data_IF_863930296157
#
_entry.id   IF_863930296157
#
_cell.length_a   1.000
_cell.length_b   1.000
_cell.length_c   1.000
_cell.angle_alpha   90.00
_cell.angle_beta   90.00
_cell.angle_gamma   90.00
#
_symmetry.space_group_name_H-M   'P 1'
#
loop_
_entity.id
_entity.type
_entity.pdbx_description
1 polymer ?
#
# COMPACT_ATOMS: atom_id res chain seq x y z
N UNK A 1 -18.93 11.44 2.73
CA UNK A 1 -18.83 10.44 3.46
C UNK A 1 -17.74 9.32 3.79
N UNK A 2 -17.39 8.52 2.58
CA UNK A 2 -16.64 7.89 2.46
C UNK A 2 -14.71 8.27 2.73
N UNK A 3 -14.68 9.70 2.31
CA UNK A 3 -13.36 10.64 2.49
C UNK A 3 -12.95 10.24 3.77
N UNK A 4 -14.34 10.72 4.40
CA UNK A 4 -14.50 11.09 6.13
C UNK A 4 -13.68 9.74 7.25
N UNK A 5 -14.38 8.67 6.73
CA UNK A 5 -14.74 7.67 7.44
C UNK A 5 -12.86 6.81 6.98
N UNK A 6 -12.40 6.95 6.06
CA UNK A 6 -11.03 6.27 5.48
C UNK A 6 -10.22 7.40 5.60
N UNK A 7 -10.09 8.69 5.80
CA UNK A 7 -9.13 9.02 6.04
C UNK A 7 -7.68 8.79 6.32
N UNK A 8 -8.39 8.70 7.39
CA UNK A 8 -7.00 7.62 8.24
C UNK A 8 -6.02 6.84 7.53
N UNK A 9 -6.87 6.23 6.79
CA UNK A 9 -6.16 4.59 6.06
C UNK A 9 -5.48 5.64 5.12
N UNK A 10 -6.41 6.65 4.28
CA UNK A 10 -5.32 7.78 3.58
C UNK A 10 -4.12 8.18 3.40
N UNK A 11 -4.67 8.56 5.05
CA UNK A 11 -2.96 9.11 5.42
C UNK A 11 -1.99 8.40 5.59
N UNK A 12 -2.28 7.30 6.60
CA UNK A 12 -1.40 6.12 7.18
C UNK A 12 -0.69 5.40 6.11
N UNK A 13 -1.56 4.80 5.26
CA UNK A 13 -0.70 4.03 3.91
C UNK A 13 -0.33 4.35 3.14
N UNK A 14 0.46 6.03 3.04
CA UNK A 14 1.83 6.39 2.11
C UNK A 14 3.24 6.06 3.22
N UNK A 15 2.79 6.32 4.57
CA UNK A 15 3.63 6.19 5.48
C UNK A 15 4.15 5.05 5.99
N UNK A 16 3.17 4.06 5.91
CA UNK A 16 3.24 2.58 6.05
C UNK A 16 4.02 1.61 4.88
N UNK A 17 4.16 2.37 3.62
CA UNK A 17 4.37 1.55 2.31
C UNK A 17 6.12 2.07 2.34
N UNK A 18 6.52 3.34 2.88
CA UNK A 18 7.70 4.05 3.02
C UNK A 18 8.28 3.23 3.72
N UNK A 19 7.74 2.83 4.90
CA UNK A 19 8.53 2.59 6.08
C UNK A 19 9.14 1.04 6.16
N UNK A 20 7.86 0.37 5.50
CA UNK A 20 8.41 -1.41 5.24
C UNK A 20 9.26 -1.72 4.11
N UNK A 21 9.21 -0.60 2.88
CA UNK A 21 10.06 -0.57 1.87
C UNK A 21 11.63 -0.11 2.47
N UNK A 22 11.47 0.43 3.05
CA UNK A 22 12.69 1.44 4.12
C UNK A 22 13.75 0.36 4.45
N UNK A 23 12.66 -0.61 5.34
CA UNK A 23 13.02 -1.80 6.33
C UNK A 23 13.86 -3.10 5.32
N UNK A 24 12.70 -3.17 4.17
CA UNK A 24 13.52 -4.01 3.60
C UNK A 24 14.59 -3.87 2.94
N UNK A 25 14.42 -2.67 2.67
CA UNK A 25 16.43 -1.84 1.51
C UNK A 25 17.41 -2.28 3.07
N UNK A 26 17.08 -1.57 4.39
CA UNK A 26 18.18 -2.20 4.87
C UNK A 26 18.28 -3.99 5.17
N UNK A 27 17.53 -4.68 5.46
CA UNK A 27 17.81 -6.04 5.23
C UNK A 27 18.41 -6.26 3.89
N UNK A 28 18.32 -6.02 2.86
CA UNK A 28 18.67 -6.59 1.41
C UNK A 28 19.97 -5.76 1.45
N UNK A 29 20.37 -4.72 2.03
CA UNK A 29 21.76 -3.87 1.87
C UNK A 29 22.33 -5.06 2.59
N UNK A 30 21.86 -4.98 3.99
CA UNK A 30 22.52 -6.11 5.25
C UNK A 30 22.92 -7.36 5.02
N UNK A 31 22.25 -8.30 4.14
CA UNK A 31 22.31 -9.57 3.80
C UNK A 31 23.70 -9.72 2.91
N UNK A 32 23.50 -9.00 1.92
CA UNK A 32 24.26 -8.83 0.59
C UNK A 32 25.68 -8.60 0.18
N UNK A 33 26.36 -7.85 1.29
CA UNK A 33 27.41 -6.84 1.22
C UNK A 33 28.81 -7.77 2.03
N UNK A 34 28.75 -8.50 2.87
CA UNK A 34 29.60 -9.23 3.64
C UNK A 34 30.48 -8.03 4.20
N UNK A 35 30.49 -6.77 3.47
CA UNK A 35 31.51 -5.65 4.29
C UNK A 35 30.87 -5.42 5.32
N UNK A 36 31.04 -5.18 6.52
CA UNK A 36 30.60 -4.37 7.68
C UNK A 36 31.06 -2.90 7.76
N UNK A 37 31.50 -2.38 6.32
CA UNK A 37 32.05 -0.78 6.49
C UNK A 37 30.47 0.16 5.86
N UNK A 38 29.85 -0.31 6.43
CA UNK A 38 28.70 0.93 6.35
C UNK A 38 28.69 2.23 6.79
N UNK A 39 29.38 2.56 5.63
CA UNK A 39 29.38 4.49 5.83
C UNK A 39 27.84 4.27 6.09
N UNK A 40 27.29 4.84 7.22
CA UNK A 40 25.50 5.31 7.75
C UNK A 40 25.15 5.94 6.35
N UNK A 41 25.62 6.90 5.57
CA UNK A 41 24.89 7.64 4.59
C UNK A 41 24.55 6.77 3.14
N UNK A 42 24.83 5.73 3.31
CA UNK A 42 24.78 4.78 1.74
C UNK A 42 23.74 4.19 2.24
N UNK A 43 23.57 3.57 4.08
CA UNK A 43 22.02 2.91 4.56
C UNK A 43 20.78 3.88 4.54
N UNK A 44 20.85 5.31 4.92
CA UNK A 44 19.98 5.95 4.62
C UNK A 44 19.92 6.69 3.50
N UNK A 45 20.96 6.65 2.19
CA UNK A 45 20.08 7.15 1.02
C UNK A 45 19.71 5.88 0.15
N UNK A 46 19.79 4.02 0.62
CA UNK A 46 19.24 3.04 -0.14
C UNK A 46 17.68 2.78 1.21
N UNK A 47 17.48 3.67 1.86
CA UNK A 47 16.20 3.36 2.89
C UNK A 47 16.03 5.15 1.92
N UNK A 48 16.08 5.69 1.62
CA UNK A 48 15.70 6.86 0.94
C UNK A 48 14.74 6.81 -0.47
N UNK A 49 15.84 6.20 -0.95
CA UNK A 49 15.47 5.25 -2.46
C UNK A 49 14.12 4.48 -2.31
N UNK A 50 14.33 3.32 -1.36
CA UNK A 50 13.46 2.20 -1.76
C UNK A 50 11.82 2.68 -1.04
N UNK A 51 12.19 3.43 0.06
CA UNK A 51 11.07 4.36 0.67
C UNK A 51 10.28 4.80 -0.27
N UNK A 52 10.93 5.71 -1.16
CA UNK A 52 10.14 6.40 -1.83
C UNK A 52 9.43 5.14 -2.94
N UNK A 53 9.91 4.19 -3.19
CA UNK A 53 9.45 3.58 -4.26
C UNK A 53 8.32 2.49 -3.38
N UNK A 54 8.35 2.40 -2.57
CA UNK A 54 7.09 1.94 -1.33
C UNK A 54 6.34 2.80 -1.54
N UNK A 55 6.39 4.35 -0.66
CA UNK A 55 5.46 5.00 -1.12
C UNK A 55 4.30 5.07 -2.60
N UNK A 56 5.15 5.27 -3.46
CA UNK A 56 4.55 5.35 -4.38
C UNK A 56 3.68 3.99 -4.65
N UNK A 57 4.38 2.56 -4.36
CA UNK A 57 3.22 1.33 -4.59
C UNK A 57 2.35 1.85 -3.76
N UNK A 58 2.27 2.40 -2.02
CA UNK A 58 1.15 2.53 -1.34
C UNK A 58 0.11 3.67 -1.96
N UNK A 59 0.49 4.38 -2.36
CA UNK A 59 -0.32 5.73 -3.13
C UNK A 59 -1.34 4.81 -4.15
N UNK A 60 -0.32 4.21 -5.36
CA UNK A 60 -0.97 3.61 -6.20
C UNK A 60 -1.92 2.05 -5.46
N UNK A 61 -1.63 1.54 -4.59
CA UNK A 61 -2.84 0.36 -4.15
C UNK A 61 -3.66 1.08 -3.17
N UNK A 62 -3.66 2.68 -2.62
CA UNK A 62 -4.73 2.95 -2.00
C UNK A 62 -5.51 3.65 -2.74
N UNK A 63 -4.76 4.48 -4.30
CA UNK A 63 -6.15 5.11 -5.27
C UNK A 63 -6.49 3.84 -5.93
N UNK A 64 -6.44 2.24 -6.32
CA UNK A 64 -6.99 1.46 -6.73
C UNK A 64 -7.91 1.08 -5.76
N UNK A 65 -7.47 1.15 -4.71
CA UNK A 65 -8.51 0.42 -3.72
C UNK A 65 -9.95 1.80 -3.38
N UNK A 66 -9.46 3.12 -3.62
CA UNK A 66 -10.30 4.12 -3.21
C UNK A 66 -11.28 4.13 -5.14
N UNK A 67 -10.68 4.30 -5.86
CA UNK A 67 -11.16 3.90 -6.86
C UNK A 67 -12.26 2.86 -7.02
N UNK A 68 -11.91 1.81 -6.66
CA UNK A 68 -12.69 0.75 -6.45
C UNK A 68 -14.15 0.79 -5.84
N UNK A 69 -13.99 0.90 -4.19
CA UNK A 69 -14.98 2.31 -3.44
C UNK A 69 -15.71 2.65 -4.41
N UNK A 70 -15.71 3.71 -4.94
CA UNK A 70 -16.25 4.82 -5.63
C UNK A 70 -16.96 4.46 -6.86
N UNK A 71 -16.18 3.70 -7.38
CA UNK A 71 -17.37 2.86 -8.86
C UNK A 71 -18.07 2.12 -8.35
N UNK A 72 -18.39 1.31 -7.30
CA UNK A 72 -18.76 0.46 -7.25
C UNK A 72 -19.24 -0.13 -5.91
N UNK A 73 -19.16 0.98 -4.61
CA UNK A 73 -19.50 1.16 -3.78
C UNK A 73 -20.24 2.62 -3.18
N UNK A 74 -20.08 3.25 -3.99
CA UNK A 74 -20.13 4.76 -3.94
C UNK A 74 -21.36 5.47 -2.67
N UNK A 75 -21.99 4.62 -2.17
CA UNK A 75 -23.26 5.39 -1.65
C UNK A 75 -22.62 4.10 -0.49
N UNK A 76 -21.97 3.51 0.36
CA UNK A 76 -21.23 2.61 1.28
C UNK A 76 -22.78 1.68 1.68
N UNK A 77 -23.63 1.17 0.37
CA UNK A 77 -24.68 0.75 0.97
C UNK A 77 -24.18 -1.12 0.82
N UNK A 78 -23.27 -1.33 0.34
CA UNK A 78 -22.64 -2.75 0.32
C UNK A 78 -22.47 -3.17 2.04
N UNK A 79 -22.48 -4.77 2.16
CA UNK A 79 -21.71 -5.43 3.19
C UNK A 79 -20.14 -5.43 3.48
N UNK A 80 -19.90 -5.15 4.97
CA UNK A 80 -18.33 -4.94 5.11
C UNK A 80 -17.94 -6.20 4.22
N UNK A 81 -17.97 -7.42 4.13
CA UNK A 81 -17.12 -8.53 3.26
C UNK A 81 -17.17 -7.75 2.09
N UNK A 82 -18.12 -7.52 1.17
CA UNK A 82 -18.48 -6.97 0.17
C UNK A 82 -16.89 -6.30 -0.52
N UNK A 83 -17.28 -4.77 1.06
CA UNK A 83 -16.44 -3.42 0.87
C UNK A 83 -14.69 -3.82 1.12
N UNK A 84 -14.30 -4.79 2.08
CA UNK A 84 -13.65 -5.43 2.47
C UNK A 84 -12.43 -6.20 0.77
N UNK A 85 -13.03 -7.17 0.45
CA UNK A 85 -13.26 -7.87 -0.76
C UNK A 85 -12.70 -6.37 -2.54
N UNK A 86 -13.50 -5.45 -2.14
CA UNK A 86 -13.68 -4.35 -3.30
C UNK A 86 -12.37 -3.82 -2.97
N UNK A 87 -12.49 -3.15 -1.88
CA UNK A 87 -11.08 -2.65 -1.75
C UNK A 87 -9.35 -3.15 -1.67
N UNK A 88 -9.57 -4.86 -1.93
CA UNK A 88 -8.48 -5.82 -1.57
C UNK A 88 -8.45 -5.64 -2.95
N UNK A 89 -9.02 -5.93 -4.07
CA UNK A 89 -9.07 -5.92 -5.58
C UNK A 89 -8.98 -4.74 -5.78
N UNK A 90 -9.37 -3.37 -5.48
CA UNK A 90 -8.85 -2.45 -6.12
C UNK A 90 -7.22 -2.28 -5.84
N UNK A 91 -7.27 -2.86 -4.32
CA UNK A 91 -5.66 -2.01 -4.34
C UNK A 91 -4.86 -2.96 -5.11
N UNK A 92 -5.09 -4.17 -5.38
CA UNK A 92 -4.44 -5.09 -6.00
C UNK A 92 -3.94 -4.67 -7.36
N UNK A 93 -4.86 -4.62 -7.94
CA UNK A 93 -5.19 -4.06 -9.18
C UNK A 93 -4.58 -2.70 -9.47
N UNK A 94 -4.40 -1.44 -8.36
CA UNK A 94 -3.78 -0.36 -8.77
C UNK A 94 -1.99 -0.57 -8.50
N UNK A 95 -1.58 -1.38 -8.07
CA UNK A 95 -0.35 -1.69 -8.03
C UNK A 95 -0.04 -2.69 -9.22
N UNK A 96 -0.61 -3.31 -9.44
CA UNK A 96 -0.24 -4.25 -10.71
C UNK A 96 -0.47 -3.51 -12.00
N UNK A 97 -1.47 -2.65 -12.21
CA UNK A 97 -1.65 -1.15 -13.33
C UNK A 97 -0.22 -0.93 -13.41
N UNK A 98 0.38 0.34 -12.43
CA UNK A 98 1.48 0.72 -11.91
C UNK A 98 2.83 -0.33 -12.41
N UNK A 99 2.65 -1.36 -11.83
CA UNK A 99 3.82 -2.19 -12.06
C UNK A 99 3.87 -2.88 -13.91
N UNK A 100 3.02 -2.66 -14.44
CA UNK A 100 2.39 -2.84 -15.75
C UNK A 100 2.77 -1.62 -16.50
N UNK A 101 2.77 -0.29 -15.91
CA UNK A 101 2.80 0.69 -16.54
C UNK A 101 4.78 1.00 -17.08
N UNK A 102 4.93 0.81 -15.69
CA UNK A 102 6.77 0.95 -15.37
C UNK A 102 7.74 -0.11 -16.28
N UNK A 103 6.82 -1.18 -16.72
CA UNK A 103 7.30 -3.07 -16.99
C UNK A 103 7.09 -2.17 -18.60
N UNK A 104 6.06 -1.60 -19.22
CA UNK A 104 6.28 -1.28 -21.03
C UNK A 104 7.56 -0.39 -21.16
N UNK A 105 7.88 0.74 -19.74
CA UNK A 105 8.62 1.58 -20.20
C UNK A 105 9.79 1.02 -19.71
N UNK A 106 10.08 0.25 -19.32
CA UNK A 106 11.07 -0.56 -19.08
C UNK A 106 11.92 -1.60 -20.55
N UNK A 107 10.66 -2.05 -21.04
CA UNK A 107 10.61 -2.73 -22.25
C UNK A 107 10.99 -1.98 -23.27
N UNK A 108 10.56 -0.33 -23.34
CA UNK A 108 10.74 0.76 -24.61
C UNK A 108 12.28 0.68 -24.43
N UNK A 109 12.96 0.73 -23.16
CA UNK A 109 14.52 1.03 -23.12
C UNK A 109 15.53 0.29 -22.72
N UNK A 110 14.83 -1.28 -23.45
CA UNK A 110 15.77 -2.68 -23.62
C UNK A 110 15.89 -3.58 -22.70
N UNK A 111 14.93 -3.28 -21.84
CA UNK A 111 15.38 -3.91 -20.57
C UNK A 111 14.78 -4.57 -19.97
N UNK A 112 14.74 -5.42 -20.93
CA UNK A 112 13.48 -7.06 -20.92
C UNK A 112 13.58 -7.59 -19.33
N UNK A 113 14.51 -7.63 -18.76
CA UNK A 113 14.82 -8.56 -17.33
C UNK A 113 14.51 -7.72 -16.38
N UNK A 114 14.63 -6.60 -16.12
CA UNK A 114 14.21 -5.75 -15.17
C UNK A 114 12.67 -5.30 -15.38
N UNK A 115 12.10 -5.49 -16.89
CA UNK A 115 10.39 -5.36 -16.95
C UNK A 115 10.03 -6.68 -16.43
N UNK A 116 10.26 -7.86 -16.62
CA UNK A 116 10.26 -9.09 -15.95
C UNK A 116 10.01 -9.07 -14.19
N UNK A 117 11.01 -8.67 -13.88
CA UNK A 117 10.70 -8.75 -12.29
C UNK A 117 10.30 -7.53 -11.74
N UNK A 118 10.13 -6.27 -12.59
CA UNK A 118 9.05 -5.27 -12.05
C UNK A 118 7.49 -6.07 -12.18
N UNK A 119 7.64 -6.94 -12.45
CA UNK A 119 5.69 -7.30 -13.04
C UNK A 119 5.55 -8.40 -11.68
N UNK A 120 6.88 -9.01 -11.80
CA UNK A 120 6.80 -10.46 -10.48
C UNK A 120 6.75 -9.82 -8.83
N UNK A 121 7.81 -8.71 -9.06
CA UNK A 121 7.14 -7.87 -7.33
C UNK A 121 5.97 -6.99 -7.68
N UNK A 122 5.47 -6.53 -8.74
CA UNK A 122 4.03 -6.06 -8.80
C UNK A 122 3.27 -7.02 -8.27
N UNK A 123 2.80 -8.05 -8.58
CA UNK A 123 2.06 -9.06 -7.99
C UNK A 123 2.63 -9.42 -6.95
N UNK A 124 3.51 -9.71 -5.95
CA UNK A 124 3.71 -9.51 -4.89
C UNK A 124 3.28 -8.37 -3.83
N UNK A 125 3.81 -7.26 -4.13
CA UNK A 125 3.41 -6.01 -3.46
C UNK A 125 1.86 -5.59 -3.87
N UNK A 126 1.07 -6.33 -4.60
CA UNK A 126 0.03 -6.21 -4.78
C UNK A 126 -0.91 -6.85 -4.15
N UNK A 127 -0.46 -8.19 -4.01
CA UNK A 127 -1.07 -9.00 -3.12
C UNK A 127 -0.83 -8.58 -1.77
N UNK A 128 0.35 -8.07 -1.36
CA UNK A 128 0.17 -7.53 0.49
C UNK A 128 -0.12 -6.03 0.45
N UNK A 129 -0.14 -5.56 -0.84
CA UNK A 129 -1.32 -4.05 -0.34
C UNK A 129 -2.97 -4.26 -0.49
N UNK A 130 -3.64 -6.13 -1.22
CA UNK A 130 -4.87 -6.01 -0.97
C UNK A 130 -4.97 -6.47 0.26
N UNK A 131 -4.27 -7.37 1.14
CA UNK A 131 -4.20 -7.89 2.34
C UNK A 131 -4.25 -6.87 3.70
N UNK A 132 -3.35 -5.51 3.09
CA UNK A 132 -3.51 -4.44 3.89
C UNK A 132 -4.42 -3.58 4.12
N UNK A 133 -5.05 -3.22 2.38
CA UNK A 133 -6.44 -2.85 2.53
C UNK A 133 -7.36 -3.60 3.23
N UNK A 134 -7.19 -4.73 2.74
CA UNK A 134 -8.69 -5.25 3.97
C UNK A 134 -8.97 -5.64 5.10
N UNK A 135 -7.53 -5.15 6.08
CA UNK A 135 -7.35 -5.32 7.13
C UNK A 135 -7.61 -3.48 7.41
N UNK A 136 -7.24 -2.63 6.93
CA UNK A 136 -7.59 -1.49 7.00
C UNK A 136 -8.83 -1.11 7.38
N UNK A 137 -9.68 -1.86 5.95
CA UNK A 137 -11.63 -1.39 6.04
C UNK A 137 -11.63 -1.96 7.03
N UNK A 138 -11.50 -3.33 7.58
CA UNK A 138 -12.31 -4.18 8.54
C UNK A 138 -11.99 -3.41 9.75
N UNK A 139 -10.68 -3.22 10.34
CA UNK A 139 -10.46 -1.81 11.19
C UNK A 139 -11.59 -1.01 11.29
N UNK A 140 -11.54 0.38 10.03
CA UNK A 140 -12.32 0.94 10.12
C UNK A 140 -14.17 0.89 10.42
N UNK A 141 -14.51 -0.45 10.07
CA UNK A 141 -15.65 -0.76 10.16
C UNK A 141 -15.79 -0.52 11.77
N UNK A 142 -15.01 -1.84 12.19
CA UNK A 142 -14.95 -2.47 13.47
C UNK A 142 -14.93 -0.90 14.59
N UNK A 143 -14.60 0.26 14.07
CA UNK A 143 -13.97 1.46 14.84
C UNK A 143 -15.13 1.95 14.96
N UNK A 144 -16.27 2.24 13.54
CA UNK A 144 -17.71 2.98 13.40
C UNK A 144 -18.84 2.05 14.16
N UNK A 145 -18.63 1.20 14.38
CA UNK A 145 -19.38 0.27 15.40
C UNK A 145 -19.75 0.32 16.41
N UNK A 146 -18.34 1.19 17.68
CA UNK A 146 -17.88 0.94 18.66
C UNK A 146 -19.44 2.07 19.46
N UNK A 147 -20.27 1.67 19.94
CA UNK A 147 -21.38 2.85 20.46
C UNK A 147 -20.49 3.72 21.54
N UNK A 148 -21.19 4.84 21.23
CA UNK A 148 -20.36 5.82 22.34
C UNK A 148 -20.95 5.90 23.60
N UNK A 149 -20.45 5.02 24.08
CA UNK A 149 -20.67 4.89 25.56
C UNK A 149 -20.33 5.79 26.49
N UNK A 150 -19.58 6.56 26.37
CA UNK A 150 -19.05 7.36 27.17
C UNK A 150 -19.79 9.10 27.22
N UNK A 151 -20.37 9.67 26.58
CA UNK A 151 -20.94 10.68 26.79
C UNK A 151 -22.48 11.16 27.34
N UNK A 152 -22.89 9.75 28.34
CA UNK A 152 -24.09 10.09 28.84
C UNK A 152 -23.89 9.87 30.28
N UNK A 153 -23.31 10.33 31.31
CA UNK A 153 -22.88 9.82 32.44
C UNK A 153 -21.96 10.99 32.85
N UNK A 154 -22.87 12.69 33.04
CA UNK A 154 -22.55 13.43 34.36
C UNK A 154 -23.65 14.01 34.20
N UNK A 155 -24.39 13.66 35.95
CA UNK A 155 -25.24 14.79 36.44
C UNK A 155 -25.26 16.19 36.71
#
# INVERSE_FOLDING_TARGET
>A
MIIRRYWRIAVFAPFMGFLIAAAVAVVMTDAGSGETEYRFWFVVRSMANYGVIGLVIAVAGMLGGVAAMVLFDRHLTKSTRARTTLAAVGAIAGVVLLSGVVAIVLTMLDDGLYAGITLAFGLIFGLAAGVMAAIMVLYAERQSQRPRSAATGRH
#
